data_IF_236957921596
#
_entry.id   IF_236957921596
#
_cell.length_a   1.000
_cell.length_b   1.000
_cell.length_c   1.000
_cell.angle_alpha   90.00
_cell.angle_beta   90.00
_cell.angle_gamma   90.00
#
_symmetry.space_group_name_H-M   'P 1'
#
loop_
_entity.id
_entity.type
_entity.pdbx_description
1 polymer ?
#
# COMPACT_ATOMS: atom_id res chain seq x y z
N UNK A 1 -15.94 16.48 10.51
CA UNK A 1 -15.24 17.00 9.10
C UNK A 1 -15.61 16.89 7.93
N UNK A 2 -15.44 17.94 6.88
CA UNK A 2 -15.77 17.31 5.58
C UNK A 2 -14.60 16.85 4.42
N UNK A 3 -14.64 16.62 3.16
CA UNK A 3 -13.62 16.10 2.21
C UNK A 3 -13.52 17.49 1.62
N UNK A 4 -12.11 17.66 1.49
CA UNK A 4 -11.56 18.58 0.35
C UNK A 4 -11.56 18.14 -1.08
N UNK A 5 -11.78 18.92 -2.08
CA UNK A 5 -11.14 18.43 -2.83
C UNK A 5 -10.25 17.44 -3.74
N UNK A 6 -9.09 17.12 -2.58
CA UNK A 6 -8.28 16.54 -2.93
C UNK A 6 -8.19 15.12 -2.26
N UNK A 7 -8.83 15.36 -1.04
CA UNK A 7 -9.12 14.23 -0.36
C UNK A 7 -10.07 13.12 -0.94
N UNK A 8 -11.72 14.07 -2.19
CA UNK A 8 -11.98 13.32 -3.22
C UNK A 8 -11.62 12.75 -4.31
N UNK A 9 -10.27 13.27 -4.85
CA UNK A 9 -9.56 13.00 -5.86
C UNK A 9 -8.82 11.95 -5.52
N UNK A 10 -8.07 11.41 -4.23
CA UNK A 10 -7.57 10.74 -3.65
C UNK A 10 -8.60 9.02 -3.67
N UNK A 11 -9.84 9.42 -2.84
CA UNK A 11 -10.58 8.15 -3.45
C UNK A 11 -10.86 7.40 -4.40
N UNK A 12 -10.96 8.56 -5.43
CA UNK A 12 -11.44 8.19 -6.51
C UNK A 12 -10.32 7.21 -7.50
N UNK A 13 -8.99 7.83 -6.89
CA UNK A 13 -8.07 7.16 -8.09
C UNK A 13 -7.22 5.80 -6.75
N UNK A 14 -7.48 6.27 -5.24
CA UNK A 14 -7.16 4.73 -4.79
C UNK A 14 -8.00 3.39 -4.54
N UNK A 15 -9.31 3.56 -4.24
CA UNK A 15 -10.18 2.44 -4.75
C UNK A 15 -11.69 2.84 -4.95
N UNK A 16 -12.02 3.41 -6.03
CA UNK A 16 -13.49 3.99 -5.98
C UNK A 16 -14.54 2.96 -5.61
N UNK A 17 -14.48 1.52 -5.62
CA UNK A 17 -15.28 0.19 -6.02
C UNK A 17 -15.21 0.12 -3.91
N UNK A 18 -14.48 0.39 -3.17
CA UNK A 18 -14.19 0.26 -2.21
C UNK A 18 -14.73 1.50 -0.76
N UNK A 19 -14.06 2.62 -0.97
CA UNK A 19 -14.10 3.70 -0.49
C UNK A 19 -15.07 5.01 -1.14
N UNK A 20 -15.75 4.45 -2.43
CA UNK A 20 -16.33 5.67 -2.65
C UNK A 20 -17.64 6.38 -2.20
N UNK A 21 -18.27 5.69 -1.18
CA UNK A 21 -19.43 5.67 -0.62
C UNK A 21 -18.93 6.96 0.11
N UNK A 22 -17.85 7.21 0.92
CA UNK A 22 -17.74 8.07 1.73
C UNK A 22 -17.10 9.67 1.36
N UNK A 23 -17.54 9.58 -0.21
CA UNK A 23 -17.86 10.96 -0.74
C UNK A 23 -18.92 11.41 -0.57
N UNK A 24 -20.33 11.16 0.15
CA UNK A 24 -21.39 11.34 0.47
C UNK A 24 -21.83 11.01 1.82
N UNK A 25 -20.86 11.08 3.22
CA UNK A 25 -20.61 11.05 4.31
C UNK A 25 -19.82 12.61 4.30
N UNK A 26 -20.32 12.82 5.88
CA UNK A 26 -19.52 14.22 6.40
C UNK A 26 -19.58 14.03 7.70
N UNK A 27 -19.60 15.19 8.78
CA UNK A 27 -19.00 15.61 10.06
C UNK A 27 -18.76 13.86 10.61
N UNK A 28 -19.06 13.61 11.75
CA UNK A 28 -18.55 12.23 12.77
C UNK A 28 -18.47 11.01 12.08
N UNK A 29 -19.79 10.85 10.93
CA UNK A 29 -19.49 9.68 10.08
C UNK A 29 -18.92 9.03 9.32
N UNK A 30 -18.43 10.41 8.80
CA UNK A 30 -17.17 10.29 7.60
C UNK A 30 -15.70 10.37 8.64
N UNK A 31 -16.13 10.90 9.48
CA UNK A 31 -14.78 10.46 10.72
C UNK A 31 -14.30 9.16 11.18
N UNK A 32 -15.33 8.20 11.56
CA UNK A 32 -15.72 6.87 11.56
C UNK A 32 -15.15 6.60 11.13
N UNK A 33 -15.98 6.32 9.41
CA UNK A 33 -15.71 5.64 8.55
C UNK A 33 -14.03 5.30 8.02
N UNK A 34 -13.67 6.93 7.97
CA UNK A 34 -12.11 7.03 7.83
C UNK A 34 -11.33 5.95 8.72
N UNK A 35 -11.71 6.18 10.24
CA UNK A 35 -10.69 4.74 11.37
C UNK A 35 -11.27 3.90 10.97
N UNK A 36 -12.19 3.33 11.00
CA UNK A 36 -12.90 2.12 10.75
C UNK A 36 -12.72 1.67 9.14
N UNK A 37 -12.31 2.54 8.09
CA UNK A 37 -12.25 1.46 7.18
C UNK A 37 -11.03 0.57 6.73
N UNK A 38 -9.79 0.09 7.62
CA UNK A 38 -8.76 -1.24 8.12
C UNK A 38 -7.84 -1.23 6.91
N UNK A 39 -8.05 -0.06 6.18
CA UNK A 39 -6.40 0.68 5.37
C UNK A 39 -5.80 1.94 6.38
N UNK A 40 -5.07 1.55 6.63
CA UNK A 40 -4.12 2.82 7.51
C UNK A 40 -3.47 3.36 6.68
N UNK A 41 -3.47 2.94 5.51
CA UNK A 41 -2.19 3.89 4.25
C UNK A 41 -3.22 4.90 3.82
N UNK A 42 -4.64 4.36 3.60
CA UNK A 42 -5.51 4.90 2.96
C UNK A 42 -5.75 5.93 4.14
N UNK A 43 -6.08 5.65 5.05
CA UNK A 43 -6.39 6.54 6.26
C UNK A 43 -5.09 8.04 6.23
N UNK A 44 -4.11 7.39 6.36
CA UNK A 44 -3.14 8.05 7.07
C UNK A 44 -3.35 9.28 5.10
N UNK A 45 -3.38 8.65 4.00
CA UNK A 45 -3.41 9.91 2.88
C UNK A 45 -4.67 10.86 3.34
N UNK A 46 -5.64 10.06 3.51
CA UNK A 46 -7.04 11.41 3.97
C UNK A 46 -6.22 12.38 4.95
N UNK A 47 -5.80 12.18 5.72
CA UNK A 47 -5.34 12.39 6.74
C UNK A 47 -4.79 13.80 6.84
N UNK A 48 -3.14 13.16 5.90
CA UNK A 48 -2.23 14.35 5.18
C UNK A 48 -3.01 15.36 4.23
N UNK A 49 -4.03 14.60 3.47
CA UNK A 49 -4.75 15.75 2.70
C UNK A 49 -6.10 16.76 3.04
N UNK A 50 -6.00 16.60 4.17
CA UNK A 50 -7.11 17.20 4.96
C UNK A 50 -6.51 18.44 5.25
N UNK A 51 -7.90 19.54 5.48
CA UNK A 51 -7.91 21.14 5.69
C UNK A 51 -7.38 21.10 7.53
N UNK A 52 -7.79 20.16 8.18
CA UNK A 52 -7.28 20.43 9.08
C UNK A 52 -5.50 20.16 9.29
N UNK A 53 -5.07 19.29 8.83
CA UNK A 53 -3.57 18.97 8.88
C UNK A 53 -2.75 20.77 8.25
N UNK A 54 -3.43 21.45 7.17
CA UNK A 54 -2.79 22.30 6.74
C UNK A 54 -2.83 22.34 5.02
N UNK A 55 -3.88 20.70 4.37
CA UNK A 55 -3.37 21.03 3.24
C UNK A 55 -4.86 21.66 2.15
N UNK A 56 -4.33 22.87 1.66
CA UNK A 56 -5.04 24.07 1.51
C UNK A 56 -4.85 24.70 0.68
N UNK A 57 -3.74 24.20 -0.36
CA UNK A 57 -3.35 24.25 -2.20
C UNK A 57 -2.66 22.97 -2.57
N UNK A 58 -3.19 23.12 -4.04
CA UNK A 58 -2.36 22.39 -5.20
C UNK A 58 -1.05 21.67 -5.05
N UNK A 59 -0.55 22.92 -4.43
CA UNK A 59 1.15 22.35 -3.97
C UNK A 59 1.05 22.05 -2.71
N UNK A 60 0.49 22.30 -2.04
CA UNK A 60 0.99 20.95 -0.17
C UNK A 60 0.20 19.94 -0.18
N UNK A 61 -0.86 19.79 -1.18
CA UNK A 61 -1.17 18.36 -1.64
C UNK A 61 0.01 17.95 -2.44
N UNK A 62 0.58 18.04 -3.36
CA UNK A 62 1.63 17.76 -4.34
C UNK A 62 2.79 17.80 -3.26
N UNK A 63 3.08 18.14 -2.51
CA UNK A 63 4.33 18.37 -1.72
C UNK A 63 4.12 17.38 -0.32
N UNK A 64 3.36 16.85 0.04
CA UNK A 64 2.84 16.00 0.78
C UNK A 64 2.46 14.19 0.19
N UNK A 65 1.93 14.47 -1.20
CA UNK A 65 2.32 13.35 -1.74
C UNK A 65 3.68 12.63 -2.20
N UNK A 66 5.05 13.70 -2.87
CA UNK A 66 5.86 13.64 -3.11
C UNK A 66 6.72 13.47 -1.74
N UNK A 67 6.32 13.78 -0.33
CA UNK A 67 7.07 13.54 0.89
C UNK A 67 6.64 11.62 1.35
N UNK A 68 5.24 11.37 1.06
CA UNK A 68 5.04 9.89 1.43
C UNK A 68 5.41 8.92 0.30
N UNK A 69 5.53 9.04 -0.87
CA UNK A 69 6.66 8.87 -1.94
C UNK A 69 8.00 8.11 -1.36
N UNK A 70 8.56 9.34 -1.22
CA UNK A 70 9.83 9.22 -0.90
C UNK A 70 10.24 8.68 0.87
N UNK A 71 9.19 9.00 1.60
CA UNK A 71 9.40 8.20 3.13
C UNK A 71 9.16 6.58 2.63
N UNK A 72 7.99 6.22 1.64
CA UNK A 72 7.97 4.89 1.18
C UNK A 72 9.31 4.34 -0.13
N UNK A 73 9.80 5.13 -0.57
CA UNK A 73 10.54 4.70 -0.78
C UNK A 73 12.40 4.63 -0.49
N UNK A 74 12.31 4.89 0.79
CA UNK A 74 13.51 4.80 1.72
C UNK A 74 13.30 3.51 3.04
N UNK A 75 11.81 3.37 2.71
CA UNK A 75 11.71 1.96 3.95
C UNK A 75 12.15 0.65 2.76
N UNK A 76 11.39 0.99 1.33
CA UNK A 76 11.99 -0.06 0.74
C UNK A 76 13.43 0.04 0.42
N UNK A 77 14.15 0.63 0.40
CA UNK A 77 15.72 0.48 -0.10
C UNK A 77 16.29 0.02 1.34
N UNK A 78 15.53 0.29 2.56
CA UNK A 78 16.25 0.12 3.64
C UNK A 78 15.97 -1.55 3.55
N UNK A 79 14.80 -2.19 3.51
CA UNK A 79 14.14 -3.71 3.30
C UNK A 79 15.35 -4.00 2.84
N UNK A 80 15.50 -3.75 1.41
CA UNK A 80 16.49 -4.77 0.16
C UNK A 80 17.57 -4.17 0.91
N UNK A 81 18.33 -3.50 1.51
CA UNK A 81 19.42 -3.45 2.19
C UNK A 81 19.56 -4.92 2.86
N UNK A 82 18.89 -4.64 4.05
CA UNK A 82 18.79 -5.55 5.08
C UNK A 82 17.92 -6.66 4.61
N UNK A 83 18.21 -7.31 3.56
CA UNK A 83 17.92 -8.35 3.54
C UNK A 83 19.19 -9.27 3.06
N UNK A 84 19.06 -10.61 3.78
CA UNK A 84 20.72 -11.32 3.51
C UNK A 84 20.46 -11.85 2.24
N UNK A 85 21.54 -11.66 1.16
CA UNK A 85 21.56 -12.40 0.08
C UNK A 85 21.81 -13.69 0.40
N UNK A 86 20.63 -14.55 0.25
CA UNK A 86 20.15 -16.17 0.69
C UNK A 86 21.83 -16.72 -0.36
N UNK A 87 22.85 -17.15 -0.15
CA UNK A 87 23.01 -17.99 -1.13
C UNK A 87 22.44 -18.57 -1.66
N UNK A 88 22.54 -19.23 -2.93
CA UNK A 88 21.81 -19.40 -3.94
C UNK A 88 21.99 -20.96 -3.30
N UNK A 89 20.48 -21.71 -3.31
CA UNK A 89 20.87 -22.97 -2.34
C UNK A 89 21.73 -24.01 -3.51
N UNK A 90 22.63 -24.41 -3.75
CA UNK A 90 23.36 -25.43 -3.67
C UNK A 90 21.97 -26.74 -4.36
N UNK A 91 21.31 -26.40 -5.16
CA UNK A 91 20.43 -27.88 -5.54
C UNK A 91 21.26 -28.94 -6.04
N UNK A 92 21.78 -29.75 -4.95
CA UNK A 92 22.14 -30.88 -4.98
C UNK A 92 21.58 -31.33 -5.51
N UNK A 93 21.16 -32.02 -6.72
CA UNK A 93 19.91 -32.79 -7.16
C UNK A 93 21.42 -33.61 -7.23
N UNK A 94 21.21 -34.65 -6.50
CA UNK A 94 22.08 -36.55 -6.44
C UNK A 94 21.07 -36.96 -7.04
N UNK A 95 22.04 -37.22 -8.66
CA UNK A 95 21.30 -38.13 -9.08
C UNK A 95 21.10 -39.56 -8.93
N UNK A 96 19.40 -40.09 -8.70
CA UNK A 96 19.39 -41.52 -8.29
C UNK A 96 19.70 -42.11 -9.87
N UNK A 97 21.08 -42.88 -9.72
CA UNK A 97 20.90 -43.56 -10.92
C UNK A 97 20.25 -44.71 -10.60
N UNK A 98 19.41 -45.38 -11.75
CA UNK A 98 19.46 -47.06 -11.98
C UNK A 98 18.57 -47.53 -11.16
N UNK A 99 17.38 -48.11 -11.66
CA UNK A 99 17.53 -49.69 -12.06
C UNK A 99 15.86 -49.92 -12.94
N UNK A 100 15.81 -50.16 -13.82
CA UNK A 100 15.17 -50.55 -14.62
C UNK A 100 15.24 -52.11 -14.44
N UNK A 101 13.88 -52.71 -13.94
CA UNK A 101 13.70 -53.99 -14.03
C UNK A 101 12.38 -53.94 -14.35
N UNK A 102 11.92 -54.88 -15.96
CA UNK A 102 10.74 -55.48 -16.23
C UNK A 102 10.67 -56.48 -15.94
N UNK A 103 9.39 -56.91 -15.88
CA UNK A 103 8.47 -58.43 -15.36
C UNK A 103 7.31 -58.35 -15.87
N UNK A 104 7.08 -58.79 -17.70
CA UNK A 104 5.86 -59.49 -17.88
C UNK A 104 5.49 -60.79 -17.14
N UNK A 105 4.77 -61.15 -16.80
CA UNK A 105 3.61 -62.18 -17.31
C UNK A 105 2.58 -62.01 -16.46
#
# INVERSE_FOLDING_TARGET
MQLNRYQKAAIMAYNPDEFGYMLNLTGDALERALKECGDGFFEYIMVELSTSEGCTSLTDAMDRCASMVRDLGRVCEQIELDMPILPAATCNVSERTSTANAFDH
#
